data_IF_416539796084
#
_entry.id   IF_416539796084
#
_cell.length_a   1.000
_cell.length_b   1.000
_cell.length_c   1.000
_cell.angle_alpha   90.00
_cell.angle_beta   90.00
_cell.angle_gamma   90.00
#
_symmetry.space_group_name_H-M   'P 1'
#
loop_
_entity.id
_entity.type
_entity.pdbx_description
1 polymer ?
#
# COMPACT_ATOMS: atom_id res chain seq x y z
N UNK A 1 -39.85 5.06 30.27
CA UNK A 1 -38.88 6.15 30.37
C UNK A 1 -37.09 5.67 30.42
N UNK A 2 -36.81 4.28 30.39
CA UNK A 2 -35.36 3.97 30.22
C UNK A 2 -35.10 3.55 28.58
N UNK A 3 -35.47 3.68 27.73
CA UNK A 3 -35.66 3.34 26.10
C UNK A 3 -34.91 5.03 25.71
N UNK A 4 -35.58 5.67 26.25
CA UNK A 4 -34.91 7.26 25.67
C UNK A 4 -33.20 7.49 25.93
N UNK A 5 -33.01 6.23 27.08
CA UNK A 5 -31.93 6.95 27.35
C UNK A 5 -30.28 5.76 26.56
N UNK A 6 -31.20 4.78 26.39
CA UNK A 6 -30.51 3.75 25.35
C UNK A 6 -30.14 4.25 24.27
N UNK A 7 -31.40 5.06 23.48
CA UNK A 7 -31.38 6.20 22.18
C UNK A 7 -30.11 6.67 22.27
N UNK A 8 -29.72 7.52 23.34
CA UNK A 8 -29.20 8.57 23.69
C UNK A 8 -27.24 8.37 23.78
N UNK A 9 -27.42 7.37 23.82
CA UNK A 9 -25.99 6.48 24.78
C UNK A 9 -25.39 6.33 22.85
N UNK A 10 -25.89 5.78 21.97
CA UNK A 10 -25.75 5.29 21.03
C UNK A 10 -25.56 6.08 19.89
N UNK A 11 -25.71 7.35 19.95
CA UNK A 11 -24.99 9.03 19.18
C UNK A 11 -24.50 9.65 20.01
N UNK A 12 -23.68 9.38 21.57
CA UNK A 12 -23.06 9.51 21.97
C UNK A 12 -21.26 8.48 21.52
N UNK A 13 -21.06 7.32 21.56
CA UNK A 13 -20.70 6.87 20.73
C UNK A 13 -19.85 7.23 19.38
N UNK A 14 -20.74 7.74 18.72
CA UNK A 14 -20.27 8.82 17.43
C UNK A 14 -19.58 9.87 18.13
N UNK A 15 -19.26 10.35 19.05
CA UNK A 15 -18.76 12.09 19.20
C UNK A 15 -17.06 11.89 20.05
N UNK A 16 -16.87 10.70 20.70
CA UNK A 16 -15.62 10.32 20.98
C UNK A 16 -14.84 8.71 21.11
N UNK A 17 -15.22 7.87 19.83
CA UNK A 17 -14.93 7.21 19.60
C UNK A 17 -14.25 7.29 17.63
N UNK A 18 -13.49 7.05 17.27
CA UNK A 18 -13.28 7.72 15.74
C UNK A 18 -13.75 6.61 15.21
N UNK A 19 -14.70 5.94 14.32
CA UNK A 19 -15.12 5.04 13.86
C UNK A 19 -14.40 5.11 12.78
N UNK A 20 -13.55 5.67 11.74
CA UNK A 20 -13.36 5.39 10.64
C UNK A 20 -12.01 4.65 10.64
N UNK A 21 -12.01 3.08 11.17
CA UNK A 21 -11.95 2.33 10.27
C UNK A 21 -12.62 2.20 8.56
N UNK A 22 -12.21 3.06 8.09
CA UNK A 22 -12.46 3.40 6.87
C UNK A 22 -10.60 2.75 6.34
N UNK A 23 -10.93 1.86 5.63
CA UNK A 23 -10.79 1.54 4.25
C UNK A 23 -10.88 0.17 3.65
N UNK A 24 -12.14 -0.24 3.26
CA UNK A 24 -12.15 -1.62 2.50
C UNK A 24 -12.41 -1.14 1.05
N UNK A 25 -12.27 -0.02 1.03
CA UNK A 25 -12.72 0.75 -0.44
C UNK A 25 -11.84 1.85 -0.50
N UNK A 26 -10.37 1.70 -0.74
CA UNK A 26 -9.21 3.02 -1.21
C UNK A 26 -8.00 2.22 -1.34
N UNK A 27 -8.17 1.37 -2.32
CA UNK A 27 -6.31 2.12 -3.38
C UNK A 27 -6.54 0.39 -4.06
N UNK A 28 -7.38 0.34 -4.79
CA UNK A 28 -7.04 -0.88 -5.93
C UNK A 28 -5.63 -0.30 -7.02
N UNK A 29 -5.25 -0.10 -5.85
CA UNK A 29 -3.70 0.11 -7.17
C UNK A 29 -3.82 -1.37 -7.88
N UNK A 30 -3.93 -1.08 -9.36
CA UNK A 30 -3.79 -2.58 -10.11
C UNK A 30 -2.09 -2.92 -10.12
N UNK A 31 -1.38 -2.29 -9.98
CA UNK A 31 -0.01 -2.38 -9.93
C UNK A 31 0.34 -3.44 -8.51
N UNK A 32 -0.67 -3.13 -7.69
CA UNK A 32 -0.16 -3.38 -5.96
C UNK A 32 -0.49 -5.11 -6.11
N UNK A 33 0.78 -6.28 -6.55
CA UNK A 33 0.25 -7.57 -6.52
C UNK A 33 1.44 -7.93 -5.10
N UNK A 34 0.94 -9.44 -4.50
CA UNK A 34 1.77 -10.02 -3.32
C UNK A 34 2.98 -10.17 -3.91
N UNK A 35 4.01 -9.69 -3.48
CA UNK A 35 5.66 -10.39 -3.80
C UNK A 35 6.23 -10.89 -2.22
N UNK A 36 7.23 -12.26 -2.91
CA UNK A 36 8.08 -12.44 -1.41
C UNK A 36 8.96 -11.37 -1.06
N UNK A 37 9.72 -12.26 -0.07
CA UNK A 37 11.09 -11.56 0.62
C UNK A 37 12.02 -11.64 0.09
N UNK A 38 12.31 -12.01 -1.03
CA UNK A 38 13.87 -12.62 -1.56
C UNK A 38 14.82 -11.23 -1.77
N UNK A 39 16.02 -11.05 -1.49
CA UNK A 39 16.88 -10.31 -2.09
C UNK A 39 17.53 -10.51 -3.06
N UNK A 40 17.00 -10.47 -4.46
CA UNK A 40 17.95 -9.93 -5.72
C UNK A 40 17.67 -8.79 -6.35
N UNK A 41 18.46 -7.85 -5.74
CA UNK A 41 18.60 -6.38 -6.16
C UNK A 41 18.57 -6.23 -7.71
N UNK A 42 17.49 -5.35 -8.18
CA UNK A 42 17.75 -4.71 -9.16
C UNK A 42 17.98 -2.97 -9.15
N UNK A 43 19.06 -2.71 -10.34
CA UNK A 43 18.42 -1.16 -10.40
C UNK A 43 17.83 -0.58 -11.60
N UNK A 44 16.51 0.15 -11.20
CA UNK A 44 15.86 0.78 -12.52
C UNK A 44 16.75 1.53 -12.98
N UNK A 45 16.36 2.62 -14.24
CA UNK A 45 17.21 3.55 -15.22
C UNK A 45 16.25 4.48 -14.40
N UNK A 46 14.88 4.61 -13.07
CA UNK A 46 15.08 5.22 -12.17
C UNK A 46 16.04 5.96 -11.08
N UNK A 47 17.14 5.47 -11.56
CA UNK A 47 17.92 5.13 -10.29
C UNK A 47 17.33 4.67 -8.96
N UNK A 48 16.59 3.57 -8.74
CA UNK A 48 16.13 3.16 -7.51
C UNK A 48 16.27 1.49 -7.70
N UNK A 49 16.73 1.35 -6.52
CA UNK A 49 17.23 -0.45 -6.30
C UNK A 49 15.57 -0.73 -5.59
N UNK A 50 15.08 -1.97 -6.55
CA UNK A 50 14.10 -2.71 -6.26
C UNK A 50 14.78 -3.77 -5.88
N UNK A 51 14.07 -4.57 -4.37
CA UNK A 51 14.56 -5.47 -3.61
C UNK A 51 15.03 -6.93 -4.64
N UNK A 52 13.84 -7.15 -5.34
CA UNK A 52 13.60 -8.49 -6.73
C UNK A 52 12.75 -8.05 -7.73
N UNK A 53 12.70 -8.98 -8.68
CA UNK A 53 11.80 -9.21 -9.58
C UNK A 53 10.50 -8.47 -9.98
N UNK A 54 9.65 -8.65 -8.37
CA UNK A 54 8.81 -9.02 -8.37
C UNK A 54 8.31 -7.60 -7.90
N UNK A 55 8.78 -6.78 -7.19
CA UNK A 55 8.83 -5.56 -7.01
C UNK A 55 9.35 -4.36 -7.97
N UNK A 56 10.08 -4.79 -8.81
CA UNK A 56 10.86 -4.54 -10.21
C UNK A 56 9.57 -3.90 -11.19
N UNK A 57 8.63 -5.06 -11.13
CA UNK A 57 7.14 -5.10 -11.66
C UNK A 57 6.35 -4.10 -11.82
N UNK A 58 6.36 -4.30 -10.34
CA UNK A 58 5.53 -3.33 -9.67
C UNK A 58 5.56 -1.92 -10.31
N UNK A 59 6.84 -1.41 -10.16
CA UNK A 59 7.57 -0.34 -10.85
C UNK A 59 7.49 0.35 -12.36
N UNK A 60 7.30 -1.11 -13.04
CA UNK A 60 7.51 -1.07 -14.53
C UNK A 60 5.96 -1.19 -14.22
N UNK A 61 4.35 -1.57 -13.66
CA UNK A 61 3.36 -1.30 -13.71
C UNK A 61 2.80 0.38 -13.83
N UNK A 62 3.34 0.67 -12.84
CA UNK A 62 3.51 2.03 -12.36
C UNK A 62 3.75 2.92 -13.26
N UNK A 63 5.48 2.30 -13.69
CA UNK A 63 6.05 3.32 -14.63
C UNK A 63 6.28 2.50 -15.70
N UNK A 64 5.50 2.66 -17.36
CA UNK A 64 6.04 1.61 -18.40
C UNK A 64 7.03 1.89 -18.76
N UNK A 65 7.78 3.66 -18.69
CA UNK A 65 9.08 3.40 -19.51
C UNK A 65 9.93 3.12 -17.91
N UNK A 66 10.12 2.10 -17.25
CA UNK A 66 10.89 1.98 -16.06
C UNK A 66 11.82 0.40 -16.97
N UNK A 67 12.99 0.90 -17.38
CA UNK A 67 13.74 -0.47 -17.85
C UNK A 67 14.78 -0.85 -16.70
N UNK A 68 15.05 -2.24 -17.24
CA UNK A 68 16.42 -2.39 -16.16
C UNK A 68 17.41 -1.55 -16.49
N UNK A 69 18.26 -0.85 -15.24
CA UNK A 69 19.50 -0.16 -16.12
C UNK A 69 20.49 -1.31 -15.63
N UNK A 70 20.87 -2.51 -14.34
CA UNK A 70 21.56 -3.12 -14.35
C UNK A 70 21.31 -3.86 -13.21
N UNK A 71 21.70 -5.27 -13.25
CA UNK A 71 21.77 -6.27 -11.94
C UNK A 71 22.20 -5.68 -10.68
N UNK A 72 21.72 -5.73 -9.74
CA UNK A 72 22.61 -5.02 -8.04
C UNK A 72 21.33 -3.79 -7.62
N UNK A 73 22.01 -3.21 -6.79
CA UNK A 73 21.81 -2.12 -6.41
C UNK A 73 21.93 -1.21 -7.29
N UNK A 74 21.84 -0.24 -6.85
CA UNK A 74 22.09 1.34 -7.89
C UNK A 74 23.42 2.08 -7.01
N UNK A 75 23.73 1.46 -5.84
CA UNK A 75 24.97 2.38 -5.05
C UNK A 75 26.06 1.08 -5.56
N UNK A 76 25.75 -0.23 -5.98
CA UNK A 76 27.02 -0.93 -6.11
C UNK A 76 28.05 -0.48 -6.71
#
# INVERSE_FOLDING_TARGET
MKAVLVLVVMVAVMTHASPTYQSANHLEDPCLTGCTKEYIPLCGTDYITYSNDCLFRIGQCRNPKLQLLRPGSCTD
#
